data_IF_716230514387
#
_entry.id   IF_716230514387
#
_cell.length_a   1.000
_cell.length_b   1.000
_cell.length_c   1.000
_cell.angle_alpha   90.00
_cell.angle_beta   90.00
_cell.angle_gamma   90.00
#
_symmetry.space_group_name_H-M   'P 1'
#
loop_
_entity.id
_entity.type
_entity.pdbx_description
1 polymer ?
#
# COMPACT_ATOMS: atom_id res chain seq x y z
N UNK A 1 -25.08 -2.08 -1.21
CA UNK A 1 -24.89 -1.24 -0.41
C UNK A 1 -24.06 -0.19 -0.55
N UNK A 2 -24.02 0.98 -1.25
CA UNK A 2 -22.83 2.21 -1.75
C UNK A 2 -22.07 2.11 -0.74
N UNK A 3 -21.05 1.83 -0.52
CA UNK A 3 -19.54 2.08 0.19
C UNK A 3 -19.41 3.51 0.08
N UNK A 4 -20.09 4.55 1.35
CA UNK A 4 -19.66 5.85 1.16
C UNK A 4 -18.29 6.22 1.48
N UNK A 5 -17.70 6.30 0.36
CA UNK A 5 -16.61 7.15 0.26
C UNK A 5 -15.86 7.62 1.15
N UNK A 6 -15.20 7.67 2.00
CA UNK A 6 -14.59 8.93 3.14
C UNK A 6 -14.03 9.36 2.56
N UNK A 7 -14.48 11.07 2.99
CA UNK A 7 -13.96 12.40 2.55
C UNK A 7 -12.19 12.51 2.75
N UNK A 8 -11.13 12.35 2.06
CA UNK A 8 -9.66 12.78 2.33
C UNK A 8 -9.76 13.79 3.06
N UNK A 9 -8.80 13.31 4.20
CA UNK A 9 -8.42 14.16 5.17
C UNK A 9 -6.96 15.09 5.33
N UNK A 10 -7.44 16.43 5.23
CA UNK A 10 -6.12 16.86 5.52
C UNK A 10 -5.93 17.47 6.83
N UNK A 11 -4.73 17.34 7.25
CA UNK A 11 -4.51 17.98 8.93
C UNK A 11 -3.64 19.40 8.68
N UNK A 12 -4.04 20.55 9.06
CA UNK A 12 -3.41 21.88 8.68
C UNK A 12 -3.02 21.85 10.15
N UNK A 13 -1.63 22.21 9.27
CA UNK A 13 -0.63 23.16 10.49
C UNK A 13 -0.51 24.52 10.83
N UNK A 14 -0.69 25.58 11.08
CA UNK A 14 -0.92 26.63 11.56
C UNK A 14 -0.71 27.27 12.61
N UNK A 15 -0.22 28.92 12.50
CA UNK A 15 -0.45 29.57 13.96
C UNK A 15 -1.64 29.66 14.65
N UNK A 16 -1.75 29.72 16.11
CA UNK A 16 -2.94 29.75 16.68
C UNK A 16 -3.56 31.33 16.75
N UNK A 17 -2.84 32.24 16.15
CA UNK A 17 -2.99 34.09 16.56
C UNK A 17 -4.40 34.18 15.71
N UNK A 18 -4.88 35.20 16.14
CA UNK A 18 -6.92 35.23 15.73
C UNK A 18 -6.39 36.30 14.58
N UNK A 19 -5.04 36.64 13.49
CA UNK A 19 -4.89 37.08 12.74
C UNK A 19 -4.78 36.04 11.53
N UNK A 20 -4.95 34.62 11.92
CA UNK A 20 -4.74 33.34 10.93
C UNK A 20 -6.59 32.92 10.92
N UNK A 21 -7.24 33.70 11.43
CA UNK A 21 -8.37 33.11 11.79
C UNK A 21 -9.77 32.88 10.14
N UNK A 22 -9.22 34.51 9.60
CA UNK A 22 -10.09 34.42 8.51
C UNK A 22 -9.43 33.49 7.43
N UNK A 23 -7.76 33.53 7.60
CA UNK A 23 -6.92 32.64 6.74
C UNK A 23 -7.21 31.10 6.82
N UNK A 24 -7.76 31.20 7.78
CA UNK A 24 -7.84 29.13 7.79
C UNK A 24 -9.52 29.25 7.62
N UNK A 25 -10.78 29.99 7.81
CA UNK A 25 -12.05 30.10 7.40
C UNK A 25 -12.55 29.90 6.40
N UNK A 26 -11.79 31.29 5.75
CA UNK A 26 -11.89 31.87 4.51
C UNK A 26 -11.12 31.02 3.32
N UNK A 27 -10.13 30.91 3.84
CA UNK A 27 -8.89 30.43 2.51
C UNK A 27 -8.80 28.57 2.57
N UNK A 28 -8.64 28.14 3.40
CA UNK A 28 -8.64 27.22 3.63
C UNK A 28 -9.66 26.16 3.92
N UNK A 29 -10.16 26.35 4.71
CA UNK A 29 -11.68 25.56 4.81
C UNK A 29 -12.35 25.52 3.71
N UNK A 30 -12.30 26.80 3.26
CA UNK A 30 -13.04 26.80 1.90
C UNK A 30 -12.90 26.25 0.81
N UNK A 31 -11.48 26.72 0.43
CA UNK A 31 -11.05 25.72 -0.61
C UNK A 31 -11.18 24.12 -0.41
N UNK A 32 -10.92 23.99 0.78
CA UNK A 32 -11.07 22.15 1.07
C UNK A 32 -12.44 21.57 0.90
N UNK A 33 -13.25 22.57 1.16
CA UNK A 33 -14.54 22.01 1.08
C UNK A 33 -15.02 21.97 -0.18
N UNK A 34 -14.58 22.57 -1.29
CA UNK A 34 -14.73 23.09 -2.36
C UNK A 34 -14.31 21.67 -3.63
N UNK A 35 -13.21 21.18 -3.16
CA UNK A 35 -11.96 19.86 -2.91
C UNK A 35 -12.69 18.24 -3.06
N UNK A 36 -13.97 18.77 -2.07
CA UNK A 36 -14.71 17.33 -1.12
C UNK A 36 -13.17 16.76 -0.16
N UNK A 37 -12.64 17.61 0.66
CA UNK A 37 -11.77 17.38 1.59
C UNK A 37 -12.01 18.27 2.55
N UNK A 38 -11.80 17.00 3.80
CA UNK A 38 -12.00 17.22 5.31
C UNK A 38 -10.57 18.05 5.66
N UNK A 39 -10.52 19.45 5.50
CA UNK A 39 -9.37 19.98 6.64
C UNK A 39 -9.68 20.26 7.70
N UNK A 40 -8.67 19.69 8.86
CA UNK A 40 -9.24 20.11 10.58
C UNK A 40 -7.72 20.36 11.13
N UNK A 41 -7.74 21.61 11.74
CA UNK A 41 -6.85 22.14 12.81
C UNK A 41 -7.02 21.36 13.73
N UNK A 42 -6.07 21.09 14.88
CA UNK A 42 -5.96 20.77 16.46
C UNK A 42 -6.98 20.84 17.09
N UNK A 43 -7.57 22.49 17.43
CA UNK A 43 -8.63 23.09 18.18
C UNK A 43 -9.93 22.83 18.13
N UNK A 44 -10.67 22.59 16.67
CA UNK A 44 -11.98 21.91 16.12
C UNK A 44 -12.11 20.52 16.93
N UNK A 45 -11.31 19.73 17.58
CA UNK A 45 -11.58 18.31 17.96
C UNK A 45 -11.30 18.12 19.35
N UNK A 46 -12.27 17.35 19.82
CA UNK A 46 -12.23 17.80 21.51
C UNK A 46 -11.76 16.24 21.59
N UNK A 47 -10.74 16.31 22.68
CA UNK A 47 -10.31 14.87 23.18
C UNK A 47 -9.79 15.34 24.40
N UNK A 48 -9.14 14.32 25.09
CA UNK A 48 -8.83 14.11 26.78
C UNK A 48 -7.50 13.83 26.63
N UNK A 49 -6.48 13.27 25.69
CA UNK A 49 -5.05 13.20 25.89
C UNK A 49 -4.30 14.17 25.62
N UNK A 50 -2.84 14.14 25.86
CA UNK A 50 -1.78 15.27 25.55
C UNK A 50 -1.83 15.52 24.27
N UNK A 51 -1.29 16.94 23.78
CA UNK A 51 -1.60 17.63 23.00
C UNK A 51 -0.14 17.01 22.01
N UNK A 52 1.14 16.90 22.10
CA UNK A 52 2.19 16.56 21.47
C UNK A 52 1.64 14.98 20.42
N UNK A 53 1.36 14.21 21.16
CA UNK A 53 1.28 12.54 20.79
C UNK A 53 0.10 12.75 19.80
N UNK A 54 -1.29 13.88 20.36
CA UNK A 54 -2.04 14.13 19.67
C UNK A 54 -1.88 14.19 18.02
N UNK A 55 -1.03 15.20 18.11
CA UNK A 55 -0.86 15.70 16.39
C UNK A 55 0.19 14.61 16.16
N UNK A 56 1.12 14.19 16.34
CA UNK A 56 1.57 12.81 15.39
C UNK A 56 0.49 11.85 14.82
N UNK A 57 -0.26 11.30 15.93
CA UNK A 57 -1.56 10.53 15.78
C UNK A 57 -2.56 10.99 14.30
N UNK A 58 -2.64 12.85 14.44
CA UNK A 58 -3.61 13.59 13.34
C UNK A 58 -2.66 13.47 11.74
N UNK A 59 -1.09 13.84 11.99
CA UNK A 59 -0.42 13.59 10.86
C UNK A 59 -0.01 12.56 10.51
N UNK A 60 -0.11 10.94 11.41
CA UNK A 60 0.10 10.09 10.95
C UNK A 60 -1.26 9.17 10.12
N UNK A 61 -2.88 10.20 10.60
CA UNK A 61 -4.00 9.34 9.69
C UNK A 61 -4.37 9.89 8.86
N UNK A 62 -3.58 11.45 8.17
CA UNK A 62 -3.69 12.28 7.63
C UNK A 62 -3.26 11.79 5.81
N UNK A 63 -4.52 12.01 5.04
CA UNK A 63 -3.88 11.66 3.78
C UNK A 63 -2.92 12.81 3.11
N UNK A 64 -2.58 14.05 3.56
CA UNK A 64 -1.69 15.29 3.49
C UNK A 64 -2.18 16.38 4.33
N UNK A 65 -1.01 16.99 4.54
CA UNK A 65 -0.92 18.38 5.38
C UNK A 65 -1.27 19.94 4.77
N UNK A 66 -1.68 20.50 5.11
CA UNK A 66 -1.00 21.74 4.72
C UNK A 66 -0.50 22.70 6.00
N UNK A 67 0.49 23.56 5.67
CA UNK A 67 1.34 24.01 6.68
C UNK A 67 1.62 25.32 6.36
N UNK A 68 0.91 26.03 7.31
CA UNK A 68 1.13 27.81 7.31
C UNK A 68 2.61 28.26 7.54
N UNK A 69 3.53 28.45 7.22
CA UNK A 69 5.11 28.74 7.88
C UNK A 69 4.80 30.49 7.99
N UNK A 70 3.94 31.12 7.60
CA UNK A 70 3.93 32.69 8.36
C UNK A 70 4.74 32.67 9.32
N UNK A 71 5.14 34.06 9.95
CA UNK A 71 6.04 34.69 10.57
C UNK A 71 6.93 33.47 11.74
N UNK A 72 7.60 32.43 10.89
CA UNK A 72 8.11 31.33 11.15
C UNK A 72 8.14 30.68 12.28
N UNK A 73 6.53 30.28 12.48
CA UNK A 73 6.39 29.77 13.75
C UNK A 73 7.36 28.47 14.21
N UNK A 74 7.49 27.76 15.11
CA UNK A 74 8.47 26.82 15.51
C UNK A 74 7.62 25.26 15.47
N UNK A 75 6.91 25.95 16.48
CA UNK A 75 5.58 24.70 16.27
C UNK A 75 5.17 24.33 14.89
N UNK A 76 4.74 24.99 14.18
CA UNK A 76 4.61 24.72 12.57
C UNK A 76 5.68 23.55 11.82
N UNK A 77 6.95 24.32 11.91
CA UNK A 77 8.43 23.72 11.65
C UNK A 77 8.61 22.19 11.85
N UNK A 78 7.99 22.76 13.58
CA UNK A 78 8.59 21.13 14.06
C UNK A 78 7.20 19.95 13.70
N UNK A 79 6.79 20.04 13.46
CA UNK A 79 5.10 19.25 12.92
C UNK A 79 5.57 19.24 11.58
N UNK A 80 5.87 20.13 10.70
CA UNK A 80 6.02 19.59 9.74
C UNK A 80 7.34 18.88 9.37
N UNK A 81 8.34 18.97 9.97
CA UNK A 81 9.09 18.34 10.00
C UNK A 81 9.12 16.45 10.53
N UNK A 82 8.10 16.38 11.20
CA UNK A 82 7.68 15.30 11.54
C UNK A 82 6.93 14.74 10.45
N UNK A 83 5.58 15.27 9.72
CA UNK A 83 5.42 15.45 8.73
C UNK A 83 5.91 14.58 7.11
N UNK A 84 7.43 15.55 7.23
CA UNK A 84 8.25 14.76 6.07
C UNK A 84 8.45 13.38 6.30
N UNK A 85 8.93 13.29 7.99
CA UNK A 85 9.66 12.14 8.35
C UNK A 85 8.90 10.85 8.18
N UNK A 86 7.41 11.29 8.29
CA UNK A 86 6.14 10.52 7.62
C UNK A 86 5.96 10.17 6.38
N UNK A 87 6.89 11.03 5.84
CA UNK A 87 6.29 10.83 3.92
C UNK A 87 5.15 11.49 3.68
N UNK A 88 4.56 12.26 4.56
CA UNK A 88 3.24 12.93 3.37
C UNK A 88 3.77 14.49 2.97
N UNK A 89 2.44 13.72 2.18
CA UNK A 89 2.45 14.95 1.06
C UNK A 89 2.33 16.20 1.75
N UNK A 90 3.12 17.26 1.58
CA UNK A 90 2.97 19.07 2.54
C UNK A 90 2.70 20.15 1.26
N UNK A 91 1.74 20.26 1.33
CA UNK A 91 1.26 22.00 0.69
C UNK A 91 1.96 22.86 1.76
N UNK A 92 2.73 23.37 1.28
CA UNK A 92 3.31 24.82 1.43
C UNK A 92 2.77 26.10 1.78
N UNK A 93 2.24 26.82 2.61
CA UNK A 93 1.28 28.13 2.49
C UNK A 93 2.35 29.16 3.19
N UNK A 94 2.35 30.71 2.94
CA UNK A 94 3.31 31.45 3.36
C UNK A 94 2.42 33.16 3.24
N UNK A 95 2.67 34.01 4.04
CA UNK A 95 2.37 35.36 3.40
C UNK A 95 3.12 35.62 3.26
N UNK A 96 4.69 35.77 3.11
CA UNK A 96 6.04 36.43 2.62
C UNK A 96 6.55 34.66 2.69
N UNK A 97 7.63 34.89 1.44
CA UNK A 97 8.40 34.23 0.91
C UNK A 97 10.11 33.75 1.54
N UNK A 98 10.14 35.57 2.41
CA UNK A 98 10.60 35.37 3.24
C UNK A 98 11.21 34.50 4.56
N UNK A 99 10.01 34.11 4.87
CA UNK A 99 9.57 33.12 5.92
C UNK A 99 9.90 31.68 5.99
N UNK A 100 10.21 31.30 4.20
CA UNK A 100 10.44 29.81 4.02
C UNK A 100 11.90 29.93 4.30
N UNK A 101 12.58 28.92 5.00
CA UNK A 101 13.97 28.89 5.40
C UNK A 101 14.54 28.04 4.24
N UNK A 102 15.84 28.33 3.92
CA UNK A 102 16.76 28.24 2.75
C UNK A 102 16.36 26.85 2.55
N UNK A 103 16.23 25.64 2.70
CA UNK A 103 15.79 24.26 2.52
C UNK A 103 14.81 23.76 2.46
N UNK A 104 13.65 24.81 2.41
CA UNK A 104 12.39 24.59 1.70
C UNK A 104 11.60 25.62 0.59
N UNK A 105 13.16 26.55 -0.12
CA UNK A 105 12.76 27.51 -0.88
C UNK A 105 12.59 26.68 -2.31
N UNK A 106 13.08 25.28 -2.45
CA UNK A 106 13.24 24.72 -3.42
C UNK A 106 11.64 23.94 -3.47
N UNK A 107 10.68 23.96 -2.40
CA UNK A 107 9.41 23.04 -2.58
C UNK A 107 8.49 24.12 -2.96
N UNK A 108 7.99 23.73 -3.97
CA UNK A 108 6.36 24.64 -4.15
C UNK A 108 5.83 24.67 -2.66
N UNK A 109 5.77 26.40 -2.73
CA UNK A 109 5.00 27.05 -1.69
C UNK A 109 3.86 27.88 -1.93
N UNK A 110 2.86 28.27 -1.65
CA UNK A 110 1.69 29.14 -2.07
C UNK A 110 1.82 30.74 -1.11
N UNK A 111 2.38 31.70 -1.52
CA UNK A 111 2.73 33.27 -1.06
C UNK A 111 1.57 33.60 -1.45
N UNK A 112 0.91 34.28 -0.50
CA UNK A 112 -0.35 34.71 -0.43
C UNK A 112 -0.48 36.29 -0.23
N UNK A 113 0.51 36.48 0.30
CA UNK A 113 0.73 38.14 1.23
C UNK A 113 -1.13 37.90 1.89
N UNK A 114 -1.84 39.32 1.72
CA UNK A 114 -3.08 39.19 2.49
C UNK A 114 -4.21 38.59 1.43
N UNK A 115 -4.16 38.64 0.20
CA UNK A 115 -5.11 37.80 -0.62
C UNK A 115 -5.73 36.07 -0.29
N UNK A 116 -6.42 36.78 0.68
CA UNK A 116 -7.30 35.75 0.78
C UNK A 116 -7.97 34.52 -0.09
N UNK A 117 -8.41 35.48 -1.24
CA UNK A 117 -9.04 35.18 -2.17
C UNK A 117 -7.96 34.30 -3.52
N UNK A 118 -6.71 34.81 -3.41
CA UNK A 118 -5.60 34.27 -4.19
C UNK A 118 -5.16 32.95 -3.11
N UNK A 119 -5.18 32.84 -2.28
CA UNK A 119 -5.31 32.07 -1.46
C UNK A 119 -5.37 30.56 -2.12
N UNK A 120 -7.18 30.98 -1.79
CA UNK A 120 -8.01 29.67 -1.94
C UNK A 120 -7.65 29.74 -3.26
N UNK A 121 -7.77 29.63 -4.27
CA UNK A 121 -7.73 29.93 -5.75
C UNK A 121 -6.47 28.79 -6.30
N UNK A 122 -5.64 29.36 -5.54
CA UNK A 122 -4.27 28.51 -5.41
C UNK A 122 -4.39 27.05 -4.69
N UNK A 123 -4.85 27.26 -3.67
CA UNK A 123 -5.15 26.19 -2.49
C UNK A 123 -5.67 25.22 -3.48
N UNK A 124 -7.18 25.88 -3.59
CA UNK A 124 -7.86 24.40 -4.77
C UNK A 124 -6.93 23.50 -5.62
N UNK A 125 -6.20 24.51 -6.34
CA UNK A 125 -5.34 23.50 -7.20
C UNK A 125 -4.40 22.58 -6.66
N UNK A 126 -3.70 23.38 -5.76
CA UNK A 126 -2.62 22.18 -4.93
C UNK A 126 -3.56 21.14 -4.14
N UNK A 127 -4.47 21.41 -3.52
CA UNK A 127 -5.46 20.24 -2.74
C UNK A 127 -5.58 19.08 -3.99
N UNK A 128 -6.33 19.63 -5.38
CA UNK A 128 -6.80 18.58 -6.33
C UNK A 128 -6.07 17.83 -6.40
N UNK A 129 -4.11 17.70 -7.01
CA UNK A 129 -2.89 17.87 -6.86
C UNK A 129 -2.56 16.63 -5.56
N UNK A 130 -2.45 17.12 -4.78
CA UNK A 130 -2.50 16.06 -3.95
C UNK A 130 -3.53 15.68 -3.33
N UNK A 131 -4.69 15.31 -3.44
CA UNK A 131 -5.71 14.73 -3.42
C UNK A 131 -5.15 13.41 -4.44
N UNK A 132 -5.16 13.47 -5.83
CA UNK A 132 -4.75 12.61 -7.05
C UNK A 132 -3.50 11.70 -6.22
N UNK A 133 -2.44 12.61 -5.84
CA UNK A 133 -1.08 12.42 -5.67
C UNK A 133 -1.45 10.92 -4.27
N UNK A 134 -2.09 11.44 -3.24
CA UNK A 134 -2.33 10.60 -2.17
C UNK A 134 -3.08 9.42 -2.57
N UNK A 135 -4.00 9.69 -3.34
CA UNK A 135 -4.84 8.26 -4.20
C UNK A 135 -4.12 8.09 -5.03
N UNK A 136 -2.92 8.41 -5.55
CA UNK A 136 -1.96 7.82 -6.26
C UNK A 136 -1.32 6.71 -5.27
N UNK A 137 -0.57 7.16 -4.26
CA UNK A 137 -0.10 6.55 -3.24
C UNK A 137 -0.52 5.25 -2.99
N UNK A 138 -2.27 5.60 -2.89
CA UNK A 138 -2.80 4.55 -1.96
C UNK A 138 -3.71 3.58 -3.01
N UNK A 139 -4.16 4.20 -4.12
CA UNK A 139 -3.83 2.74 -5.81
C UNK A 139 -3.01 2.32 -6.12
N UNK A 140 -1.52 2.84 -6.03
CA UNK A 140 -0.30 2.50 -6.52
C UNK A 140 0.04 0.76 -6.13
N UNK A 141 -0.99 0.40 -5.69
CA UNK A 141 -1.05 -1.47 -5.09
C UNK A 141 -1.26 -1.82 -6.30
N UNK A 142 -0.64 -2.68 -6.61
CA UNK A 142 -0.57 -3.71 -7.65
C UNK A 142 -1.63 -4.84 -7.15
N UNK A 143 -2.63 -5.01 -7.98
CA UNK A 143 -3.78 -5.87 -7.54
C UNK A 143 -3.10 -7.43 -7.77
N UNK A 144 -3.10 -7.65 -6.97
CA UNK A 144 -2.68 -9.42 -6.94
C UNK A 144 -4.22 -10.37 -7.50
N UNK A 145 -4.21 -10.86 -8.11
CA UNK A 145 -5.30 -12.41 -8.48
C UNK A 145 -5.07 -13.31 -9.02
N UNK A 146 -5.00 -13.87 -8.11
CA UNK A 146 -4.75 -15.69 -7.50
C UNK A 146 -5.77 -15.82 -8.62
N UNK A 147 -5.34 -17.13 -9.80
CA UNK A 147 -6.45 -17.34 -10.68
C UNK A 147 -6.65 -18.94 -9.70
N UNK A 148 -8.23 -19.61 -9.80
CA UNK A 148 -8.39 -20.50 -9.21
C UNK A 148 -7.13 -22.06 -10.00
N UNK A 149 -6.40 -22.19 -9.42
CA UNK A 149 -4.97 -23.33 -9.27
C UNK A 149 -6.05 -24.61 -9.84
N UNK A 150 -5.15 -25.68 -10.71
CA UNK A 150 -5.55 -26.69 -11.06
C UNK A 150 -4.43 -27.70 -10.92
N UNK A 151 -4.78 -29.13 -11.08
CA UNK A 151 -3.62 -29.87 -10.33
C UNK A 151 -4.35 -31.32 -11.10
N UNK A 152 -3.28 -32.37 -10.67
CA UNK A 152 -3.47 -34.02 -10.78
C UNK A 152 -2.50 -34.33 -9.35
N UNK A 153 -2.50 -35.71 -9.59
CA UNK A 153 -1.76 -36.72 -9.16
C UNK A 153 -0.94 -37.64 -9.77
N UNK A 154 0.49 -37.66 -9.98
CA UNK A 154 1.44 -38.10 -10.29
C UNK A 154 1.33 -39.49 -9.28
N UNK A 155 1.21 -40.12 -9.92
CA UNK A 155 1.14 -41.54 -9.07
C UNK A 155 2.13 -42.68 -10.08
N UNK A 156 2.89 -43.50 -9.24
CA UNK A 156 3.76 -44.53 -9.51
C UNK A 156 3.82 -45.55 -8.65
N UNK A 157 4.23 -46.74 -8.44
CA UNK A 157 3.79 -48.11 -7.57
C UNK A 157 4.47 -47.54 -6.28
N UNK A 158 5.45 -46.25 -5.96
CA UNK A 158 5.57 -46.41 -4.62
C UNK A 158 5.71 -44.89 -4.01
N UNK A 159 4.96 -43.87 -4.94
CA UNK A 159 5.03 -42.57 -4.44
C UNK A 159 3.90 -41.74 -5.00
N UNK A 160 2.55 -41.16 -4.39
CA UNK A 160 2.03 -40.50 -4.99
C UNK A 160 1.87 -39.22 -4.56
N UNK A 161 2.48 -37.87 -5.79
CA UNK A 161 2.65 -36.76 -5.12
C UNK A 161 1.51 -35.90 -5.90
N UNK A 162 1.00 -34.52 -5.43
CA UNK A 162 -0.07 -33.47 -5.54
C UNK A 162 0.80 -33.16 -6.40
N UNK A 163 0.80 -32.51 -8.09
CA UNK A 163 1.33 -31.51 -8.28
C UNK A 163 0.15 -30.18 -8.53
N UNK A 164 -0.07 -29.12 -8.01
CA UNK A 164 -0.61 -28.36 -8.28
C UNK A 164 -0.12 -27.18 -8.93
N UNK A 165 -0.48 -26.32 -9.90
CA UNK A 165 -0.23 -25.01 -10.89
C UNK A 165 -1.10 -23.82 -10.27
N UNK A 166 -0.41 -23.13 -10.05
CA UNK A 166 -1.04 -21.48 -9.89
C UNK A 166 -0.86 -20.65 -11.03
N UNK A 167 -1.14 -19.98 -10.89
CA UNK A 167 -1.38 -18.55 -12.19
C UNK A 167 -1.74 -17.63 -10.90
N UNK A 168 -0.98 -16.12 -11.38
CA UNK A 168 -1.29 -15.05 -10.43
C UNK A 168 -0.97 -13.75 -11.56
N UNK A 169 -1.62 -13.39 -11.38
CA UNK A 169 -1.98 -11.79 -11.95
C UNK A 169 -1.67 -11.33 -11.13
N UNK A 170 -0.52 -10.18 -11.61
CA UNK A 170 0.08 -8.84 -11.20
C UNK A 170 -0.60 -7.50 -12.31
N UNK A 171 -1.71 -6.67 -11.71
CA UNK A 171 -2.24 -5.74 -12.40
C UNK A 171 -1.74 -4.38 -11.94
N UNK A 172 -1.42 -3.55 -12.99
CA UNK A 172 -1.33 -2.38 -12.19
C UNK A 172 -2.48 -1.05 -13.14
N UNK A 173 -3.78 -0.85 -11.97
CA UNK A 173 -4.68 -0.36 -12.84
C UNK A 173 -5.09 1.15 -12.37
N UNK A 174 -3.97 1.86 -12.07
CA UNK A 174 -3.42 2.99 -12.10
C UNK A 174 -2.80 3.61 -13.74
N UNK A 175 -2.72 5.03 -13.87
CA UNK A 175 -2.56 5.70 -15.14
C UNK A 175 -0.56 6.05 -14.85
N UNK A 176 -0.24 5.71 -14.07
CA UNK A 176 1.05 5.78 -13.59
C UNK A 176 2.00 4.35 -13.50
N UNK A 177 3.32 4.64 -13.64
CA UNK A 177 3.80 3.14 -13.66
C UNK A 177 3.88 3.06 -12.21
N UNK A 178 3.87 1.31 -11.53
CA UNK A 178 4.02 1.04 -10.75
C UNK A 178 5.11 1.33 -9.98
N UNK A 179 5.39 1.38 -8.42
CA UNK A 179 6.44 1.09 -7.59
C UNK A 179 7.08 -0.22 -8.04
N UNK A 180 8.84 0.08 -7.87
CA UNK A 180 9.64 -1.05 -8.08
C UNK A 180 9.38 -2.01 -7.26
N UNK A 181 8.87 -3.38 -7.72
CA UNK A 181 8.86 -4.69 -7.11
C UNK A 181 10.00 -5.50 -6.91
N UNK A 182 10.97 -5.07 -6.10
CA UNK A 182 12.20 -5.54 -5.07
C UNK A 182 12.01 -6.74 -5.06
N UNK A 183 11.40 -7.68 -4.31
CA UNK A 183 10.61 -9.02 -4.60
C UNK A 183 9.89 -9.37 -4.21
N UNK A 184 9.32 -10.93 -4.98
CA UNK A 184 8.27 -11.42 -4.45
C UNK A 184 8.14 -12.44 -3.68
N UNK A 185 7.58 -12.87 -2.45
CA UNK A 185 7.49 -14.25 -1.73
C UNK A 185 6.37 -14.66 -1.71
N UNK A 186 5.99 -16.20 -1.53
CA UNK A 186 5.14 -17.08 -1.41
C UNK A 186 5.49 -17.56 -0.14
N UNK A 187 4.35 -17.36 1.06
CA UNK A 187 3.68 -18.19 2.14
C UNK A 187 3.60 -19.32 2.13
N UNK A 188 3.81 -20.73 2.70
CA UNK A 188 3.43 -21.67 2.43
C UNK A 188 3.63 -22.46 3.78
N UNK A 189 3.08 -23.28 3.81
CA UNK A 189 3.50 -24.54 5.01
C UNK A 189 4.91 -25.53 4.35
N UNK A 190 5.32 -26.52 5.29
CA UNK A 190 7.14 -26.96 4.81
C UNK A 190 6.60 -28.11 4.47
N UNK A 191 5.49 -28.48 4.11
CA UNK A 191 5.46 -30.03 3.04
C UNK A 191 5.40 -29.34 1.64
N UNK A 192 5.48 -28.32 1.27
CA UNK A 192 5.27 -28.08 -0.15
C UNK A 192 7.03 -27.97 -1.12
N UNK A 193 6.72 -27.93 -2.08
CA UNK A 193 7.90 -27.77 -3.27
C UNK A 193 7.47 -27.27 -3.84
N UNK A 194 8.11 -25.49 -4.05
CA UNK A 194 7.36 -25.10 -4.70
C UNK A 194 8.62 -24.80 -5.91
N UNK A 195 8.21 -24.85 -7.41
CA UNK A 195 8.69 -24.70 -8.93
C UNK A 195 8.33 -23.33 -9.41
N UNK A 196 9.23 -22.80 -10.39
CA UNK A 196 8.84 -22.16 -11.30
C UNK A 196 9.64 -21.81 -12.29
N UNK A 197 9.02 -21.89 -13.68
CA UNK A 197 9.37 -22.22 -14.98
C UNK A 197 10.27 -23.82 -14.99
N UNK A 198 10.34 -24.56 -14.12
CA UNK A 198 10.89 -26.06 -13.67
C UNK A 198 12.26 -25.61 -12.58
N UNK A 199 12.33 -24.59 -12.18
CA UNK A 199 13.49 -24.26 -11.06
C UNK A 199 13.14 -24.50 -9.94
N UNK A 200 13.51 -24.61 -8.71
CA UNK A 200 13.26 -24.90 -7.40
C UNK A 200 13.55 -23.46 -6.68
N UNK A 201 12.60 -22.91 -6.46
CA UNK A 201 12.39 -21.76 -5.41
C UNK A 201 12.97 -21.66 -4.50
N UNK A 202 14.08 -20.90 -4.38
CA UNK A 202 14.59 -20.89 -2.78
C UNK A 202 13.82 -20.56 -1.68
N UNK A 203 14.32 -20.98 -0.76
CA UNK A 203 13.35 -20.29 0.71
C UNK A 203 13.91 -20.54 2.27
N UNK A 204 13.20 -19.90 2.75
CA UNK A 204 13.99 -19.64 4.37
C UNK A 204 12.60 -19.70 5.06
N UNK A 205 13.20 -19.58 6.78
CA UNK A 205 11.69 -19.53 7.31
C UNK A 205 11.18 -18.20 7.26
N UNK A 206 9.89 -18.70 7.54
CA UNK A 206 8.66 -17.36 7.55
C UNK A 206 8.28 -16.76 8.86
N UNK A 207 8.43 -15.17 8.64
CA UNK A 207 8.42 -14.54 9.38
C UNK A 207 6.65 -14.04 9.79
N UNK A 208 5.90 -14.25 9.41
CA UNK A 208 4.66 -14.89 9.21
C UNK A 208 3.94 -15.90 9.52
N UNK A 209 3.48 -16.01 11.29
CA UNK A 209 2.56 -17.11 11.30
C UNK A 209 1.06 -17.27 10.90
N UNK A 210 0.88 -18.78 10.39
CA UNK A 210 1.51 -19.64 10.81
C UNK A 210 2.17 -20.31 9.96
N UNK A 211 2.69 -19.53 9.14
CA UNK A 211 3.59 -20.06 7.91
C UNK A 211 4.90 -21.00 8.35
N UNK A 212 5.13 -21.56 7.70
CA UNK A 212 6.46 -22.41 8.04
C UNK A 212 7.88 -21.69 6.86
N UNK A 213 7.52 -21.39 5.77
CA UNK A 213 8.32 -21.36 4.31
C UNK A 213 7.99 -20.27 3.84
N UNK A 214 8.87 -19.10 3.74
CA UNK A 214 8.54 -17.96 2.43
C UNK A 214 9.53 -18.61 1.27
N UNK A 215 9.04 -18.61 0.08
CA UNK A 215 9.90 -18.95 -1.07
C UNK A 215 10.13 -18.12 -1.79
N UNK A 216 11.48 -17.45 -2.49
CA UNK A 216 11.54 -16.67 -3.06
C UNK A 216 11.27 -17.05 -4.71
N UNK A 217 10.04 -15.95 -5.33
CA UNK A 217 9.60 -16.04 -6.27
C UNK A 217 9.93 -14.40 -7.58
N UNK A 218 10.38 -14.75 -8.75
CA UNK A 218 10.91 -13.74 -9.87
C UNK A 218 9.52 -13.58 -10.32
N UNK A 219 8.96 -11.95 -10.75
CA UNK A 219 8.22 -11.54 -11.22
C UNK A 219 8.40 -11.51 -12.40
N UNK A 220 7.95 -11.46 -13.68
CA UNK A 220 8.59 -11.77 -14.98
C UNK A 220 8.90 -9.94 -15.57
N UNK A 221 8.05 -9.14 -14.89
CA UNK A 221 8.54 -7.88 -14.89
C UNK A 221 8.96 -7.24 -13.17
N UNK A 222 9.71 -6.47 -13.04
CA UNK A 222 10.49 -6.00 -11.94
C UNK A 222 9.19 -4.23 -11.97
N UNK A 223 8.53 -3.83 -12.54
CA UNK A 223 8.03 -2.51 -12.88
C UNK A 223 6.49 -3.09 -13.70
N UNK A 224 5.31 -2.44 -13.35
CA UNK A 224 4.06 -2.18 -14.48
C UNK A 224 3.76 -0.44 -15.39
N UNK A 225 3.63 -0.77 -16.45
CA UNK A 225 3.24 0.53 -16.77
C UNK A 225 1.86 0.66 -16.31
N UNK A 226 1.73 1.75 -16.52
CA UNK A 226 0.07 2.91 -16.35
C UNK A 226 -1.21 1.42 -17.50
N UNK A 227 -1.66 1.05 -16.73
CA UNK A 227 -2.81 -0.17 -17.23
C UNK A 227 -1.88 -1.43 -17.52
N UNK A 228 -0.64 -1.88 -16.66
CA UNK A 228 0.09 -2.62 -17.15
C UNK A 228 -0.35 -3.95 -16.27
N UNK A 229 0.32 -5.40 -17.11
CA UNK A 229 -0.08 -6.61 -15.64
C UNK A 229 1.22 -7.65 -16.41
N UNK A 230 1.21 -8.35 -15.37
CA UNK A 230 2.29 -9.12 -15.44
C UNK A 230 1.67 -10.52 -14.77
N UNK A 231 2.41 -11.61 -15.28
CA UNK A 231 1.55 -12.94 -14.84
C UNK A 231 3.14 -13.92 -14.42
N UNK A 232 2.74 -14.30 -12.95
CA UNK A 232 3.64 -15.68 -11.95
C UNK A 232 2.61 -16.97 -12.66
N UNK A 233 3.87 -17.71 -12.58
CA UNK A 233 3.08 -19.15 -12.64
C UNK A 233 4.10 -20.00 -11.82
N UNK A 234 3.71 -21.24 -11.08
CA UNK A 234 3.91 -21.83 -10.11
C UNK A 234 3.52 -22.80 -9.99
N UNK A 235 4.78 -24.22 -9.76
CA UNK A 235 3.71 -25.51 -9.57
C UNK A 235 4.51 -26.25 -8.07
N UNK A 236 3.22 -26.22 -7.39
CA UNK A 236 3.39 -26.87 -5.54
C UNK A 236 3.39 -28.20 -5.74
N UNK A 237 4.45 -28.99 -5.50
CA UNK A 237 4.64 -30.20 -5.43
C UNK A 237 4.48 -30.62 -3.99
N UNK A 238 3.71 -31.82 -3.19
CA UNK A 238 3.62 -32.46 -2.45
C UNK A 238 3.57 -33.71 -2.47
N UNK A 239 3.99 -34.36 -1.43
CA UNK A 239 4.03 -35.94 -1.07
C UNK A 239 2.52 -36.34 -0.43
N UNK A 240 1.86 -37.09 -1.12
CA UNK A 240 0.48 -37.80 -0.58
C UNK A 240 0.47 -38.92 -0.10
N UNK A 241 1.41 -40.03 -0.45
CA UNK A 241 1.74 -41.72 -0.33
C UNK A 241 2.92 -41.72 -0.65
N UNK A 242 3.52 -42.95 0.63
CA UNK A 242 4.30 -43.44 0.05
C UNK A 242 4.58 -45.11 0.60
N UNK A 243 4.34 -45.56 -0.12
CA UNK A 243 4.17 -47.22 -0.43
C UNK A 243 4.85 -47.92 0.55
N UNK A 244 6.07 -47.95 0.70
CA UNK A 244 7.54 -47.86 1.89
C UNK A 244 7.17 -47.86 2.86
N UNK A 245 5.86 -46.79 3.47
CA UNK A 245 5.70 -46.31 4.46
C UNK A 245 4.01 -47.32 4.93
N UNK A 246 3.39 -47.73 4.07
CA UNK A 246 2.59 -49.17 4.00
C UNK A 246 1.06 -47.55 3.64
N UNK A 247 1.62 -46.63 3.26
CA UNK A 247 0.50 -45.73 2.56
C UNK A 247 -0.21 -47.08 1.49
N UNK A 248 -1.22 -46.22 1.11
CA UNK A 248 -1.82 -47.16 0.29
C UNK A 248 -2.00 -46.13 -1.02
N UNK A 249 -1.43 -45.93 -2.49
CA UNK A 249 -1.52 -44.77 -3.39
C UNK A 249 -3.23 -44.66 -4.02
N UNK A 250 -3.26 -43.72 -3.41
CA UNK A 250 -4.96 -43.02 -3.94
C UNK A 250 -5.19 -42.75 -5.53
N UNK A 251 -6.63 -42.95 -5.58
CA UNK A 251 -6.79 -43.05 -7.22
C UNK A 251 -7.11 -40.76 -7.17
N UNK A 252 -7.56 -40.43 -5.89
CA UNK A 252 -8.09 -39.05 -6.07
C UNK A 252 -8.26 -39.02 -4.53
N UNK A 253 -7.59 -37.80 -4.49
CA UNK A 253 -7.58 -36.98 -2.93
C UNK A 253 -7.64 -35.76 -3.35
N UNK A 254 -8.30 -35.30 -2.09
CA UNK A 254 -8.79 -33.41 -1.64
C UNK A 254 -7.37 -32.77 -1.26
N UNK A 255 -7.13 -31.68 -1.75
CA UNK A 255 -5.91 -31.14 -1.30
C UNK A 255 -6.32 -29.27 -0.93
N UNK A 256 -6.03 -29.21 -0.09
CA UNK A 256 -6.35 -27.29 0.09
C UNK A 256 -4.61 -27.08 0.87
N UNK A 257 -4.94 -25.73 0.73
CA UNK A 257 -4.24 -24.76 1.29
C UNK A 257 -4.54 -23.11 1.65
N UNK A 258 -3.46 -22.57 2.12
CA UNK A 258 -3.73 -21.28 2.53
C UNK A 258 -2.50 -20.48 1.97
N UNK A 259 -2.25 -19.81 1.71
CA UNK A 259 -0.67 -19.13 1.08
C UNK A 259 -0.69 -17.24 1.28
N UNK A 260 0.62 -16.89 1.62
CA UNK A 260 0.51 -15.54 0.98
C UNK A 260 1.54 -14.91 0.06
N UNK A 261 1.09 -14.22 -0.46
CA UNK A 261 1.85 -13.53 -2.33
C UNK A 261 2.17 -11.95 -1.18
N UNK A 262 3.18 -11.40 -0.71
CA UNK A 262 3.77 -10.64 -0.44
C UNK A 262 4.77 -9.62 -1.55
N UNK A 263 4.09 -8.66 -2.20
CA UNK A 263 5.19 -8.08 -2.78
C UNK A 263 5.70 -6.92 -2.20
N UNK A 264 7.23 -6.83 -2.01
CA UNK A 264 8.48 -5.66 -1.40
C UNK A 264 7.98 -4.98 -2.58
N UNK A 265 8.10 -3.86 -2.32
CA UNK A 265 7.78 -2.70 -3.07
C UNK A 265 8.97 -1.11 -2.76
N UNK A 266 9.58 -0.57 -3.60
CA UNK A 266 10.25 0.80 -3.32
C UNK A 266 9.02 1.48 -2.40
N UNK A 267 8.06 2.00 -2.21
CA UNK A 267 6.48 2.16 -1.30
C UNK A 267 5.80 1.48 0.12
N UNK A 268 6.78 0.29 0.26
CA UNK A 268 6.41 -1.13 1.10
C UNK A 268 6.12 -2.15 0.92
N UNK A 269 5.64 -2.97 1.96
CA UNK A 269 5.24 -4.42 1.48
C UNK A 269 3.48 -4.68 1.45
N UNK A 270 3.29 -5.23 0.37
CA UNK A 270 1.53 -5.85 0.36
C UNK A 270 1.65 -7.32 0.07
N UNK A 271 0.78 -7.77 1.12
CA UNK A 271 0.32 -9.08 1.25
C UNK A 271 -0.85 -9.23 0.72
N UNK A 272 -1.03 -10.51 -0.08
CA UNK A 272 -2.12 -10.80 -0.28
C UNK A 272 -2.82 -12.54 -0.45
N UNK A 273 -3.64 -12.47 0.60
CA UNK A 273 -3.48 -13.99 1.80
C UNK A 273 -4.50 -14.89 0.15
N UNK A 274 -4.83 -15.52 0.17
CA UNK A 274 -5.41 -16.85 -0.67
C UNK A 274 -5.83 -18.07 -0.15
N UNK A 275 -6.77 -18.66 -0.44
CA UNK A 275 -6.43 -20.46 -0.37
C UNK A 275 -6.90 -21.10 -1.28
N UNK A 276 -7.20 -22.04 -1.33
CA UNK A 276 -7.18 -23.51 -2.24
C UNK A 276 -7.61 -24.75 -1.77
N UNK A 277 -8.53 -25.26 -2.64
CA UNK A 277 -8.84 -26.38 -2.26
C UNK A 277 -9.56 -27.30 -3.87
N UNK A 278 -8.89 -28.30 -3.80
CA UNK A 278 -8.62 -29.09 -5.41
C UNK A 278 -9.09 -30.96 -5.16
N UNK A 279 -9.98 -31.39 -5.77
CA UNK A 279 -9.82 -32.46 -5.73
C UNK A 279 -9.01 -32.52 -6.79
N UNK A 280 -8.09 -33.61 -6.78
CA UNK A 280 -6.82 -34.03 -7.74
C UNK A 280 -7.06 -35.39 -8.10
N UNK A 281 -7.42 -36.61 -9.31
CA UNK A 281 -7.30 -37.48 -9.53
C UNK A 281 -5.79 -37.68 -10.34
N UNK A 282 -5.64 -39.09 -10.61
CA UNK A 282 -4.66 -39.31 -11.28
C UNK A 282 -4.99 -38.88 -12.88
N UNK A 283 -4.20 -38.92 -13.85
CA UNK A 283 -4.29 -38.46 -14.99
C UNK A 283 -4.22 -39.52 -15.68
N UNK A 284 -5.50 -40.24 -16.09
CA UNK A 284 -5.55 -41.80 -17.55
C UNK A 284 -4.92 -41.05 -18.56
N UNK A 285 -3.80 -41.77 -18.61
CA UNK A 285 -2.71 -41.85 -19.72
C UNK A 285 -3.25 -42.11 -20.99
#
# INVERSE_FOLDING_TARGET
MSHQKTKPFAFVLMPFSSEFEDVYKLGIKEASENCDVLAQRLDEQLFNEGMLDRIYRQIDVADFVIADLSDRNPNVFYELGYAHARDKICILLTKNADDIPFDLKHRRHVVYGDSISYLKSELEKNIEWAKAESEARTSSKIQVDVKPPTGYLSNTEHLSEAIINFTIDLHNKTNKYSPEISATYLYAGNDWRITQEGKDCPFSEADIKPFKRRYLITPPASKLGAGGWSQIRLQAKRVIARAWNGDEIPDSTNIGGRGIIRLETTDGNYDHEFDFNLELSDIPF
#
